data_IF_656102224267
#
_entry.id   IF_656102224267
#
_cell.length_a   1.000
_cell.length_b   1.000
_cell.length_c   1.000
_cell.angle_alpha   90.00
_cell.angle_beta   90.00
_cell.angle_gamma   90.00
#
_symmetry.space_group_name_H-M   'P 1'
#
loop_
_entity.id
_entity.type
_entity.pdbx_description
1 polymer ?
#
# COMPACT_ATOMS: atom_id res chain seq x y z
N UNK A 1 -48.03 -16.12 -61.34
CA UNK A 1 -47.22 -17.27 -61.25
C UNK A 1 -45.58 -16.90 -60.22
N UNK A 2 -46.33 -17.32 -58.83
CA UNK A 2 -45.76 -18.38 -58.24
C UNK A 2 -44.31 -18.02 -57.70
N UNK A 3 -44.30 -17.04 -56.34
CA UNK A 3 -44.35 -17.54 -55.10
C UNK A 3 -43.72 -18.65 -54.62
N UNK A 4 -42.81 -18.74 -54.14
CA UNK A 4 -42.52 -19.62 -52.63
C UNK A 4 -40.87 -18.92 -51.86
N UNK A 5 -41.85 -18.47 -50.77
CA UNK A 5 -41.03 -17.85 -49.41
C UNK A 5 -39.85 -18.93 -48.80
N UNK A 6 -38.81 -18.24 -48.31
CA UNK A 6 -37.71 -18.78 -47.69
C UNK A 6 -37.80 -18.22 -46.49
N UNK A 7 -38.42 -18.97 -45.40
CA UNK A 7 -38.27 -19.00 -43.97
C UNK A 7 -36.94 -18.67 -43.67
N UNK A 8 -37.04 -17.52 -42.92
CA UNK A 8 -35.59 -16.49 -42.47
C UNK A 8 -35.55 -17.73 -40.84
N UNK A 9 -34.76 -18.64 -40.79
CA UNK A 9 -34.34 -19.34 -39.35
C UNK A 9 -33.92 -18.21 -38.94
N UNK A 10 -34.33 -17.77 -37.40
CA UNK A 10 -34.03 -16.94 -36.82
C UNK A 10 -33.19 -17.78 -36.20
N UNK A 11 -31.69 -17.22 -35.89
CA UNK A 11 -29.91 -17.09 -35.42
C UNK A 11 -29.82 -16.85 -34.81
N UNK A 12 -30.77 -16.88 -33.07
CA UNK A 12 -30.64 -16.33 -31.68
C UNK A 12 -29.61 -16.93 -31.77
N UNK A 13 -28.38 -16.90 -32.29
CA UNK A 13 -26.81 -16.88 -31.45
C UNK A 13 -26.87 -16.10 -30.18
N UNK A 14 -27.39 -16.72 -28.83
CA UNK A 14 -26.24 -16.35 -27.94
C UNK A 14 -25.00 -15.95 -27.53
N UNK A 15 -24.28 -14.89 -27.69
CA UNK A 15 -23.21 -14.71 -27.72
C UNK A 15 -22.73 -15.44 -26.32
N UNK A 16 -21.76 -16.43 -26.91
CA UNK A 16 -21.06 -16.93 -25.55
C UNK A 16 -20.22 -16.09 -25.22
N UNK A 17 -20.29 -15.51 -23.96
CA UNK A 17 -19.00 -14.82 -23.38
C UNK A 17 -17.87 -15.58 -22.99
N UNK A 18 -16.92 -14.78 -23.93
CA UNK A 18 -15.32 -15.96 -23.87
C UNK A 18 -15.32 -15.61 -22.45
N UNK A 19 -15.45 -16.81 -21.70
CA UNK A 19 -14.71 -16.87 -19.98
C UNK A 19 -13.27 -17.41 -20.38
N UNK A 20 -12.78 -17.67 -21.36
CA UNK A 20 -11.42 -17.90 -21.28
C UNK A 20 -11.21 -19.28 -21.33
N UNK A 21 -9.53 -19.83 -21.09
CA UNK A 21 -9.79 -21.25 -21.52
C UNK A 21 -9.70 -21.57 -19.99
N UNK A 22 -9.97 -22.58 -19.40
CA UNK A 22 -9.83 -23.47 -18.32
C UNK A 22 -9.37 -25.37 -17.86
N UNK A 23 -8.45 -25.04 -17.39
CA UNK A 23 -7.99 -27.06 -16.91
C UNK A 23 -8.03 -26.74 -15.28
N UNK A 24 -9.09 -27.95 -15.07
CA UNK A 24 -8.87 -28.11 -13.46
C UNK A 24 -10.31 -28.70 -13.09
N UNK A 25 -10.77 -29.00 -11.88
CA UNK A 25 -11.58 -29.74 -11.72
C UNK A 25 -12.78 -29.14 -11.08
N UNK A 26 -14.19 -29.75 -11.60
CA UNK A 26 -15.39 -29.02 -11.79
C UNK A 26 -16.80 -29.54 -11.18
N UNK A 27 -17.32 -28.83 -10.17
CA UNK A 27 -18.13 -29.66 -9.34
C UNK A 27 -19.42 -30.44 -10.00
N UNK A 28 -20.61 -31.19 -9.53
CA UNK A 28 -21.60 -31.29 -10.10
C UNK A 28 -22.68 -30.85 -11.17
N UNK A 29 -22.59 -29.05 -10.63
CA UNK A 29 -23.08 -28.22 -11.97
C UNK A 29 -21.98 -27.98 -13.08
N UNK A 30 -20.88 -28.24 -13.77
CA UNK A 30 -19.62 -27.83 -14.15
C UNK A 30 -19.19 -26.63 -13.76
N UNK A 31 -19.31 -26.48 -12.72
CA UNK A 31 -18.77 -24.75 -12.29
C UNK A 31 -17.02 -24.94 -11.61
N UNK A 32 -16.34 -24.16 -12.12
CA UNK A 32 -14.81 -24.37 -11.78
C UNK A 32 -14.98 -24.46 -10.09
N UNK A 33 -14.13 -26.18 -9.32
CA UNK A 33 -14.08 -26.03 -8.03
C UNK A 33 -12.60 -26.75 -7.66
N UNK A 34 -12.00 -27.00 -6.69
CA UNK A 34 -11.01 -27.28 -6.22
C UNK A 34 -10.15 -27.15 -7.15
N UNK A 35 -9.17 -27.25 -7.41
CA UNK A 35 -7.78 -26.64 -8.34
C UNK A 35 -7.88 -26.60 -10.01
N UNK A 36 -7.64 -25.67 -10.23
CA UNK A 36 -7.73 -25.37 -11.51
C UNK A 36 -6.53 -24.28 -12.18
N UNK A 37 -6.45 -24.06 -13.27
CA UNK A 37 -5.75 -22.87 -14.72
C UNK A 37 -6.64 -22.76 -14.91
N UNK A 38 -6.50 -21.23 -15.11
CA UNK A 38 -7.49 -20.57 -16.07
C UNK A 38 -6.28 -19.43 -16.86
N UNK A 39 -7.34 -19.39 -18.20
CA UNK A 39 -6.43 -18.03 -18.81
C UNK A 39 -7.68 -17.52 -19.30
N UNK A 40 -7.96 -16.14 -18.98
CA UNK A 40 -8.72 -15.28 -18.83
C UNK A 40 -8.27 -13.91 -20.39
N UNK A 41 -9.70 -14.23 -20.82
CA UNK A 41 -10.09 -12.90 -22.43
C UNK A 41 -8.80 -12.15 -22.34
N UNK A 42 -8.40 -11.35 -21.09
CA UNK A 42 -7.84 -10.39 -20.95
C UNK A 42 -6.28 -10.52 -21.40
N UNK A 43 -5.76 -11.55 -21.60
CA UNK A 43 -4.72 -12.17 -21.39
C UNK A 43 -3.78 -12.47 -19.92
N UNK A 44 -4.77 -12.52 -18.79
CA UNK A 44 -4.35 -12.65 -17.16
C UNK A 44 -4.22 -14.14 -17.30
N UNK A 45 -3.82 -14.95 -16.15
CA UNK A 45 -4.02 -16.04 -15.77
C UNK A 45 -3.97 -16.01 -14.25
N UNK A 46 -4.83 -17.19 -13.97
CA UNK A 46 -4.85 -17.37 -12.79
C UNK A 46 -4.23 -19.18 -12.40
N UNK A 47 -3.95 -19.33 -11.36
CA UNK A 47 -3.72 -20.52 -11.06
C UNK A 47 -3.79 -20.89 -9.25
N UNK A 48 -4.85 -21.70 -9.41
CA UNK A 48 -5.35 -21.69 -7.79
C UNK A 48 -6.59 -22.62 -7.73
N UNK A 49 -6.90 -22.29 -6.37
CA UNK A 49 -8.22 -22.97 -5.61
C UNK A 49 -9.54 -21.92 -6.24
N UNK A 50 -10.83 -22.68 -6.62
CA UNK A 50 -11.80 -22.34 -6.69
C UNK A 50 -12.89 -23.16 -5.98
N UNK A 51 -14.17 -22.40 -5.89
CA UNK A 51 -15.53 -22.73 -4.93
C UNK A 51 -16.87 -22.17 -5.79
N UNK A 52 -17.14 -23.14 -6.28
CA UNK A 52 -18.32 -23.09 -7.03
C UNK A 52 -18.39 -21.58 -8.33
N UNK A 53 -17.54 -21.94 -8.77
CA UNK A 53 -17.15 -20.91 -10.06
C UNK A 53 -16.26 -19.68 -9.71
N UNK A 54 -16.02 -19.53 -8.49
CA UNK A 54 -15.50 -18.39 -7.96
C UNK A 54 -13.83 -18.26 -7.38
N UNK A 55 -13.02 -17.76 -7.38
CA UNK A 55 -11.75 -17.62 -6.83
C UNK A 55 -11.94 -18.08 -5.50
N UNK A 56 -11.00 -18.80 -4.78
CA UNK A 56 -10.98 -19.01 -3.34
C UNK A 56 -10.19 -19.96 -3.18
N UNK A 57 -9.75 -19.47 -2.06
CA UNK A 57 -8.70 -19.94 -1.33
C UNK A 57 -7.09 -19.97 -1.66
N UNK A 58 -6.07 -20.58 -1.98
CA UNK A 58 -4.43 -20.38 -2.02
C UNK A 58 -4.76 -20.19 -3.76
N UNK A 59 -4.09 -19.03 -4.06
CA UNK A 59 -3.94 -18.89 -5.50
C UNK A 59 -2.78 -18.12 -5.97
N UNK A 60 -2.12 -17.55 -7.51
CA UNK A 60 -1.39 -17.79 -8.18
C UNK A 60 -2.16 -16.88 -9.08
N UNK A 61 -2.44 -15.23 -8.83
CA UNK A 61 -2.87 -13.94 -10.54
C UNK A 61 -1.56 -13.51 -10.86
N UNK A 62 -1.50 -13.97 -12.28
CA UNK A 62 -0.52 -12.81 -13.07
C UNK A 62 -1.34 -12.84 -14.24
N UNK A 63 -0.72 -10.96 -14.17
CA UNK A 63 -1.24 -10.09 -14.80
C UNK A 63 -0.58 -9.86 -16.07
N UNK A 64 -1.34 -9.90 -17.29
CA UNK A 64 -0.13 -9.31 -18.61
C UNK A 64 0.65 -8.46 -18.44
N UNK A 65 0.06 -7.00 -17.48
CA UNK A 65 1.29 -6.07 -17.34
C UNK A 65 2.38 -6.74 -16.79
N UNK A 66 2.35 -8.24 -16.27
CA UNK A 66 3.64 -8.58 -15.77
C UNK A 66 3.41 -8.32 -13.65
N UNK A 67 2.46 -7.80 -13.19
CA UNK A 67 2.18 -7.95 -12.02
C UNK A 67 2.20 -9.24 -11.83
N UNK A 68 2.22 -9.59 -11.06
CA UNK A 68 2.00 -10.35 -9.79
C UNK A 68 1.01 -10.76 -8.12
N UNK A 69 0.31 -11.34 -8.36
CA UNK A 69 -0.77 -11.69 -7.14
C UNK A 69 -0.61 -13.51 -6.64
N UNK A 70 -0.04 -13.67 -5.36
CA UNK A 70 0.12 -14.68 -4.66
C UNK A 70 -0.46 -14.83 -3.15
N UNK A 71 -1.85 -15.61 -3.00
CA UNK A 71 -1.92 -16.13 -1.82
C UNK A 71 -3.61 -16.06 -1.57
N UNK A 72 -4.17 -15.70 -1.09
CA UNK A 72 -5.62 -15.88 -0.53
C UNK A 72 -6.71 -15.43 -0.93
N UNK A 73 -7.68 -16.15 -1.48
CA UNK A 73 -8.92 -15.55 -2.17
C UNK A 73 -10.14 -16.23 -1.73
N UNK A 74 -10.84 -15.00 -1.39
CA UNK A 74 -12.26 -15.47 -1.08
C UNK A 74 -13.48 -14.27 -1.94
N UNK A 75 -14.46 -15.46 -2.45
CA UNK A 75 -15.18 -15.24 -3.70
C UNK A 75 -14.48 -13.76 -4.79
N UNK A 76 -13.51 -14.52 -5.40
CA UNK A 76 -12.80 -13.98 -6.93
C UNK A 76 -12.20 -12.40 -5.74
N UNK A 77 -11.95 -12.27 -4.76
CA UNK A 77 -11.27 -11.17 -4.15
C UNK A 77 -10.32 -11.79 -3.43
N UNK A 78 -8.89 -10.43 -3.27
CA UNK A 78 -7.90 -10.72 -2.53
C UNK A 78 -8.09 -10.98 -1.12
N UNK A 79 -8.11 -11.79 -0.57
CA UNK A 79 -8.45 -11.94 0.83
C UNK A 79 -7.25 -12.36 1.89
N UNK A 80 -7.25 -12.40 3.20
CA UNK A 80 -6.30 -12.97 4.14
C UNK A 80 -4.97 -12.42 3.20
N UNK A 81 -3.65 -13.45 3.88
CA UNK A 81 -2.67 -13.13 3.70
C UNK A 81 -2.21 -13.26 2.06
N UNK A 82 -1.67 -12.29 1.68
CA UNK A 82 -0.87 -12.60 0.21
C UNK A 82 0.38 -11.68 -0.01
N UNK A 83 0.58 -11.71 -1.28
CA UNK A 83 2.17 -10.81 -1.69
C UNK A 83 1.49 -10.56 -3.11
N UNK A 84 1.48 -9.02 -3.43
CA UNK A 84 1.43 -8.30 -4.63
C UNK A 84 3.06 -7.88 -5.21
N UNK A 85 3.47 -8.41 -5.95
CA UNK A 85 4.37 -7.71 -7.06
C UNK A 85 3.77 -7.12 -8.03
N UNK A 86 4.46 -5.12 -7.82
CA UNK A 86 4.29 -4.73 -8.76
C UNK A 86 5.19 -4.55 -10.38
N UNK A 87 4.82 -3.73 -11.72
CA UNK A 87 5.90 -3.94 -12.91
C UNK A 87 6.69 -3.07 -12.15
N UNK A 88 6.66 -2.29 -11.95
CA UNK A 88 7.57 -1.01 -11.08
C UNK A 88 8.73 -1.53 -10.30
N UNK A 89 8.68 -3.05 -9.81
CA UNK A 89 9.27 -3.70 -8.78
C UNK A 89 9.21 -3.25 -7.28
N UNK A 90 8.09 -2.66 -7.17
CA UNK A 90 7.75 -2.37 -5.67
C UNK A 90 6.89 -3.58 -5.33
N UNK A 91 6.94 -4.09 -3.91
CA UNK A 91 6.33 -5.30 -3.35
C UNK A 91 5.25 -5.08 -2.23
N UNK A 92 3.87 -5.37 -2.16
CA UNK A 92 3.08 -5.41 -1.13
C UNK A 92 3.33 -7.17 0.02
N UNK A 93 3.45 -6.91 0.81
CA UNK A 93 3.22 -8.52 1.52
C UNK A 93 2.59 -8.17 2.84
N UNK A 94 1.34 -8.72 2.92
CA UNK A 94 0.60 -8.33 4.22
C UNK A 94 -1.22 -8.82 4.17
N UNK A 95 -1.90 -8.46 4.82
CA UNK A 95 -3.35 -8.47 4.79
C UNK A 95 -4.14 -7.80 4.22
N UNK A 96 -4.85 -8.70 3.51
CA UNK A 96 -5.95 -8.28 2.51
C UNK A 96 -7.17 -8.42 2.91
N UNK A 97 -8.07 -7.40 2.44
CA UNK A 97 -9.88 -7.78 3.06
C UNK A 97 -10.26 -7.16 1.56
N UNK A 98 -11.14 -7.74 0.70
CA UNK A 98 -11.61 -7.58 -0.63
C UNK A 98 -10.93 -6.27 -1.51
N UNK A 99 -9.77 -7.19 -1.78
CA UNK A 99 -8.51 -6.48 -3.04
C UNK A 99 -8.36 -5.05 -2.05
N UNK A 100 -8.62 -4.88 -0.91
CA UNK A 100 -8.02 -3.51 -0.17
C UNK A 100 -6.72 -3.93 0.50
N UNK A 101 -5.18 -3.59 0.59
CA UNK A 101 -4.51 -3.82 1.70
C UNK A 101 -5.87 -3.34 3.04
N UNK A 102 -5.45 -4.37 4.04
CA UNK A 102 -5.58 -3.94 5.50
C UNK A 102 -5.01 -4.64 6.36
N UNK A 103 -5.20 -4.21 7.64
CA UNK A 103 -4.37 -5.17 8.90
C UNK A 103 -2.52 -4.80 8.63
N UNK A 104 -2.37 -5.96 8.85
CA UNK A 104 -0.71 -5.26 9.02
C UNK A 104 -0.10 -5.94 7.59
N UNK A 105 1.14 -5.25 7.20
CA UNK A 105 1.64 -5.55 6.11
C UNK A 105 2.94 -4.69 6.02
N UNK A 106 4.13 -5.11 4.98
CA UNK A 106 5.17 -4.72 4.28
C UNK A 106 5.56 -4.11 3.58
N UNK A 107 5.57 -2.87 2.58
CA UNK A 107 5.70 -2.43 1.10
C UNK A 107 6.93 -2.08 0.59
N UNK A 108 7.19 -2.63 0.07
CA UNK A 108 8.78 -2.33 -0.51
C UNK A 108 8.38 -1.56 -1.63
N UNK A 109 9.26 -0.19 -1.50
CA UNK A 109 8.57 0.79 -2.80
C UNK A 109 10.05 0.60 -4.10
N UNK A 110 9.71 0.92 -5.05
CA UNK A 110 10.64 0.92 -6.42
C UNK A 110 12.21 1.63 -5.75
N UNK A 111 12.25 2.47 -5.25
CA UNK A 111 13.18 3.38 -5.09
C UNK A 111 14.16 2.03 -3.74
N UNK A 112 13.50 1.52 -3.33
CA UNK A 112 14.39 0.63 -2.01
C UNK A 112 13.79 1.22 -0.70
N UNK A 113 12.68 2.32 -0.27
CA UNK A 113 12.44 2.19 0.62
C UNK A 113 10.97 1.18 1.01
N UNK A 114 11.15 1.56 2.08
CA UNK A 114 10.29 0.62 3.10
C UNK A 114 9.31 0.85 3.93
N UNK A 115 7.91 0.62 4.02
CA UNK A 115 7.05 0.70 5.18
C UNK A 115 6.72 -0.62 5.42
N UNK A 116 6.63 -0.56 7.09
CA UNK A 116 6.40 -1.66 7.47
C UNK A 116 5.17 -1.29 9.34
N UNK A 117 4.21 -1.84 8.89
CA UNK A 117 2.80 -1.29 9.28
C UNK A 117 1.65 -1.74 9.45
N UNK A 118 0.74 -0.73 9.67
CA UNK A 118 -0.71 -1.11 9.75
C UNK A 118 -1.31 -0.66 8.57
N UNK A 119 -2.59 -1.13 7.76
CA UNK A 119 -2.84 -0.24 6.69
C UNK A 119 -4.61 -0.52 6.69
N UNK A 120 -5.10 0.67 6.25
CA UNK A 120 -6.41 0.72 6.22
C UNK A 120 -6.96 1.47 4.41
N UNK A 121 -7.93 0.27 4.00
CA UNK A 121 -8.56 1.01 2.68
C UNK A 121 -7.18 1.02 1.36
N UNK A 122 -6.25 0.58 1.67
CA UNK A 122 -4.89 0.59 0.55
C UNK A 122 -4.13 1.81 1.16
N UNK A 123 -4.16 2.32 2.44
CA UNK A 123 -3.41 3.08 2.93
C UNK A 123 -2.76 3.28 3.77
N UNK A 124 -1.46 3.35 4.31
CA UNK A 124 -0.51 3.23 5.55
C UNK A 124 -1.67 4.30 6.87
N UNK A 125 -1.84 3.67 7.78
CA UNK A 125 -2.65 3.63 8.95
C UNK A 125 -2.32 3.17 10.25
N UNK A 126 -2.16 3.62 11.30
CA UNK A 126 -2.16 3.38 12.86
C UNK A 126 -0.84 3.66 12.59
N UNK A 127 0.08 2.28 13.67
CA UNK A 127 1.10 2.32 13.98
C UNK A 127 1.94 2.16 12.99
N UNK A 128 3.42 2.47 12.58
CA UNK A 128 4.08 2.05 11.18
C UNK A 128 5.61 2.86 11.16
N UNK A 129 6.46 2.17 10.81
CA UNK A 129 7.74 2.39 10.55
C UNK A 129 7.78 2.84 8.88
N UNK A 130 8.62 3.97 8.63
CA UNK A 130 9.52 3.65 7.06
C UNK A 130 10.44 4.07 7.38
N UNK A 131 11.34 3.71 6.32
CA UNK A 131 12.76 3.18 6.53
C UNK A 131 12.88 3.70 4.54
N UNK A 132 13.91 4.98 5.35
CA UNK A 132 14.78 6.13 3.88
C UNK A 132 15.74 4.94 3.05
N UNK A 133 15.32 4.45 2.16
CA UNK A 133 16.73 3.31 1.98
C UNK A 133 18.05 4.31 1.99
N UNK A 134 17.75 5.48 1.41
CA UNK A 134 19.20 6.54 0.74
C UNK A 134 20.24 7.13 1.99
N UNK A 135 19.33 7.39 3.13
CA UNK A 135 19.67 7.88 4.32
C UNK A 135 19.79 6.78 5.21
N UNK A 136 19.35 6.07 5.16
CA UNK A 136 19.06 4.89 6.46
C UNK A 136 18.29 5.78 7.77
N UNK A 137 17.58 6.88 7.49
CA UNK A 137 16.44 7.14 8.35
C UNK A 137 15.19 6.54 8.52
N UNK A 138 14.85 6.58 9.68
CA UNK A 138 13.31 6.07 9.84
C UNK A 138 12.41 6.70 10.44
N UNK A 139 11.33 6.60 9.90
CA UNK A 139 9.69 7.51 11.04
C UNK A 139 9.18 6.52 11.05
N UNK A 140 8.93 6.10 12.97
CA UNK A 140 8.43 5.55 13.40
C UNK A 140 7.41 6.25 14.05
N UNK A 141 5.95 6.01 13.70
CA UNK A 141 4.89 6.37 14.92
C UNK A 141 3.45 5.99 13.94
N UNK A 142 2.57 7.48 14.14
CA UNK A 142 1.41 7.09 13.78
C UNK A 142 1.26 7.63 12.21
N UNK A 143 0.23 7.08 11.40
CA UNK A 143 0.18 7.27 10.02
C UNK A 143 -1.68 7.43 10.29
N UNK A 144 -1.91 8.24 8.90
CA UNK A 144 -3.43 8.31 8.94
C UNK A 144 -3.51 9.22 7.75
N UNK A 145 -4.15 7.37 6.78
CA UNK A 145 -4.56 7.74 5.20
C UNK A 145 -3.15 8.09 4.63
N UNK A 146 -2.15 7.37 4.76
CA UNK A 146 -1.22 7.75 4.29
C UNK A 146 -0.23 8.52 4.37
N UNK A 147 -0.77 9.68 5.43
CA UNK A 147 -0.20 10.31 5.70
C UNK A 147 0.47 10.17 7.35
N UNK A 148 1.96 10.77 7.50
CA UNK A 148 2.34 11.13 9.06
C UNK A 148 1.56 11.82 9.65
N UNK A 149 1.45 11.39 10.64
CA UNK A 149 -0.29 12.46 11.61
C UNK A 149 -0.01 11.64 12.70
N UNK A 150 -0.08 12.54 14.23
CA UNK A 150 0.53 11.90 15.29
C UNK A 150 1.50 11.91 15.98
N UNK A 151 2.12 11.38 16.98
CA UNK A 151 3.01 10.87 17.67
C UNK A 151 4.14 10.19 17.18
N UNK A 152 5.41 10.71 16.89
CA UNK A 152 6.17 10.08 15.93
C UNK A 152 7.89 10.03 16.47
N UNK A 153 8.52 9.11 16.27
CA UNK A 153 10.01 9.85 16.36
C UNK A 153 11.18 9.52 14.91
N UNK A 154 11.36 10.55 14.72
CA UNK A 154 12.12 10.55 13.41
C UNK A 154 13.70 9.97 13.39
N UNK A 155 14.10 9.14 13.52
CA UNK A 155 15.71 8.54 13.48
C UNK A 155 16.95 8.64 12.47
N UNK A 156 17.40 9.23 12.90
CA UNK A 156 18.60 9.89 11.92
C UNK A 156 19.85 8.99 12.55
N UNK A 157 20.87 9.38 11.83
CA UNK A 157 22.60 8.08 11.97
C UNK A 157 22.94 8.35 13.69
N UNK A 158 22.53 10.06 14.11
CA UNK A 158 23.50 10.58 14.94
C UNK A 158 22.67 11.02 15.65
N UNK A 159 21.17 11.16 15.59
CA UNK A 159 20.12 12.25 16.55
C UNK A 159 18.66 11.39 16.21
N UNK A 160 17.78 11.48 16.88
CA UNK A 160 16.81 11.68 17.13
C UNK A 160 15.95 12.64 17.61
N UNK A 161 14.27 12.71 16.35
CA UNK A 161 13.68 13.76 16.60
C UNK A 161 12.07 13.00 17.54
N UNK A 162 11.74 12.98 18.52
CA UNK A 162 10.54 12.93 19.33
C UNK A 162 9.27 13.73 19.05
N UNK A 163 8.50 13.72 18.52
CA UNK A 163 7.22 14.96 18.89
C UNK A 163 6.37 14.33 18.06
N UNK A 164 5.13 15.30 17.75
CA UNK A 164 3.99 15.04 17.02
C UNK A 164 4.42 15.52 15.91
N UNK A 165 3.30 14.81 14.85
CA UNK A 165 3.16 15.24 13.64
C UNK A 165 2.15 15.90 13.05
N UNK A 166 1.83 16.62 12.32
CA UNK A 166 0.44 17.14 11.37
C UNK A 166 0.52 17.10 10.20
N UNK A 167 -0.05 16.38 9.26
CA UNK A 167 0.06 16.69 7.67
C UNK A 167 1.14 16.64 6.97
N UNK A 168 2.18 15.64 7.97
CA UNK A 168 3.93 15.09 7.51
C UNK A 168 4.58 15.97 8.09
N UNK A 169 4.23 16.99 8.73
CA UNK A 169 5.12 17.95 9.49
C UNK A 169 4.83 18.03 10.91
N UNK A 170 6.29 18.35 11.60
CA UNK A 170 6.42 18.83 12.77
C UNK A 170 5.63 19.48 13.86
N UNK A 171 5.06 19.57 14.71
CA UNK A 171 4.70 20.42 15.27
C UNK A 171 4.42 20.12 16.61
N UNK A 172 4.51 21.58 17.25
CA UNK A 172 3.99 21.61 18.49
C UNK A 172 5.61 21.57 19.38
N UNK A 173 5.80 20.91 21.07
CA UNK A 173 6.48 20.48 21.41
C UNK A 173 7.25 18.96 21.06
N UNK A 174 8.74 19.47 20.79
CA UNK A 174 9.56 18.04 20.49
C UNK A 174 11.24 18.33 21.37
N UNK A 175 11.88 17.18 20.86
CA UNK A 175 13.16 17.17 21.20
C UNK A 175 13.54 16.41 20.09
N UNK A 176 15.10 17.18 20.44
CA UNK A 176 16.01 16.52 20.03
C UNK A 176 16.66 15.48 20.85
N UNK A 177 17.10 14.26 19.95
CA UNK A 177 18.09 13.81 21.16
C UNK A 177 19.26 12.92 20.69
N UNK A 178 20.29 13.59 20.73
CA UNK A 178 21.58 12.98 20.67
C UNK A 178 22.41 12.31 20.71
N UNK A 179 23.42 11.38 20.19
CA UNK A 179 24.07 10.13 20.38
C UNK A 179 25.17 10.12 21.57
N UNK A 180 25.39 11.88 21.29
CA UNK A 180 26.40 12.30 22.19
C UNK A 180 26.28 12.59 23.83
N UNK A 181 24.67 12.25 24.36
CA UNK A 181 24.11 12.34 25.13
C UNK A 181 23.47 13.73 25.27
N UNK A 182 22.93 14.68 24.87
CA UNK A 182 22.63 16.10 24.35
C UNK A 182 20.91 15.51 23.89
N UNK A 183 20.44 16.63 24.38
CA UNK A 183 18.90 16.66 23.91
C UNK A 183 18.84 18.37 23.67
N UNK A 184 17.98 18.65 22.68
CA UNK A 184 17.47 19.89 22.35
C UNK A 184 15.79 20.02 22.47
N UNK A 185 15.40 20.68 23.33
CA UNK A 185 13.79 20.69 23.21
C UNK A 185 13.27 22.00 22.15
N UNK A 186 12.54 22.39 21.70
CA UNK A 186 11.78 23.02 21.04
C UNK A 186 10.27 23.08 20.34
N UNK A 187 9.79 23.99 20.07
CA UNK A 187 8.76 23.89 19.52
C UNK A 187 8.63 24.26 17.95
N UNK A 188 7.67 23.41 17.42
CA UNK A 188 7.35 23.73 15.81
C UNK A 188 6.66 24.38 15.98
N UNK A 189 6.11 25.64 15.04
CA UNK A 189 5.41 26.69 15.32
C UNK A 189 5.13 26.42 13.17
N UNK A 190 3.92 26.00 12.86
CA UNK A 190 3.57 26.58 12.07
C UNK A 190 3.16 27.46 11.39
N UNK A 191 4.03 28.19 10.62
CA UNK A 191 3.47 29.42 10.05
C UNK A 191 2.33 29.96 9.49
N UNK A 192 1.56 30.20 9.93
CA UNK A 192 0.24 31.20 9.18
C UNK A 192 0.49 31.84 8.31
N UNK A 193 -0.27 31.23 7.12
CA UNK A 193 0.38 31.72 5.26
C UNK A 193 0.55 33.24 5.06
N UNK A 194 1.75 33.79 5.66
CA UNK A 194 2.22 35.24 5.06
C UNK A 194 2.98 34.54 4.32
N UNK A 195 3.09 35.14 3.16
CA UNK A 195 4.20 35.07 2.38
C UNK A 195 5.24 35.56 2.67
N UNK A 196 6.25 34.60 2.75
CA UNK A 196 7.54 34.99 3.41
C UNK A 196 8.47 34.58 5.37
N UNK A 197 9.21 33.85 4.97
CA UNK A 197 10.24 33.79 6.48
C UNK A 197 9.38 32.20 7.15
N UNK A 198 10.25 31.49 7.20
CA UNK A 198 10.50 30.15 7.94
C UNK A 198 11.42 31.26 9.48
N UNK A 199 10.45 31.12 10.95
CA UNK A 199 11.78 31.19 11.69
C UNK A 199 11.23 30.02 12.42
N UNK A 200 12.58 29.61 13.11
CA UNK A 200 12.82 28.15 13.84
C UNK A 200 13.24 28.80 14.88
N UNK A 201 12.08 28.93 16.32
CA UNK A 201 13.11 29.54 17.49
C UNK A 201 13.45 28.01 18.27
N UNK A 202 14.50 28.37 18.19
CA UNK A 202 15.51 27.10 19.22
C UNK A 202 15.83 27.56 20.53
N UNK A 203 15.33 26.88 21.61
CA UNK A 203 15.68 27.45 22.44
C UNK A 203 16.54 26.41 23.09
N UNK A 204 18.01 26.44 23.76
CA UNK A 204 19.11 25.44 24.38
C UNK A 204 18.71 25.86 25.79
N UNK A 205 18.30 24.69 26.49
CA UNK A 205 18.42 24.39 28.06
C UNK A 205 19.55 23.81 28.04
N UNK A 206 20.75 24.71 28.87
CA UNK A 206 21.93 24.23 29.54
C UNK A 206 23.20 24.33 29.34
N UNK A 207 23.27 25.76 28.46
CA UNK A 207 24.18 26.87 28.22
C UNK A 207 23.85 28.44 28.93
N UNK A 208 24.69 28.94 29.58
CA UNK A 208 24.54 30.29 29.49
C UNK A 208 24.60 31.44 28.45
N UNK A 209 23.47 32.00 28.38
CA UNK A 209 23.80 32.84 27.61
C UNK A 209 24.27 33.34 26.27
N UNK A 210 24.19 32.98 25.17
CA UNK A 210 24.54 33.20 23.71
C UNK A 210 23.65 33.60 22.85
N UNK A 211 23.07 34.23 22.61
CA UNK A 211 22.00 34.46 21.21
C UNK A 211 23.08 33.58 19.72
N UNK A 212 22.36 32.74 19.01
CA UNK A 212 22.67 32.21 18.22
C UNK A 212 22.30 32.55 17.09
N UNK A 213 22.08 33.73 16.32
CA UNK A 213 20.78 33.84 15.11
C UNK A 213 21.77 32.89 13.94
N UNK A 214 20.95 31.66 13.90
CA UNK A 214 21.47 30.84 12.68
C UNK A 214 20.69 31.65 11.04
N UNK A 215 21.60 32.62 10.72
CA UNK A 215 20.83 33.26 9.09
C UNK A 215 20.82 31.86 8.49
N UNK A 216 20.34 31.54 7.73
CA UNK A 216 20.38 31.13 5.95
C UNK A 216 21.39 30.39 5.80
N UNK A 217 20.29 28.72 5.40
CA UNK A 217 20.88 28.03 4.61
C UNK A 217 18.74 27.34 3.89
#
# INVERSE_FOLDING_TARGET
MSDLGSEDADESGEAVEDIGEYEGDRNSEGQRHGFGKARLPNGDTYEGEYECGLRSGYGTYRFKNGALYTGNYLQNKKHGKGVFFYPDGSKYAGDWVDDQKQGFGEYLYANGDTYTGEWANNKRHGQGTYVYKETGSKYVGCWVNGIQDGPAELIHLNHRFKGRFLNGKPIGQGKFIFDIGCEQHGEYIQPVQVKEIVQVVVSIRGLSRSNLLLRNI
#
